data_IF_491932020259
#
_entry.id   IF_491932020259
#
_cell.length_a   1.000
_cell.length_b   1.000
_cell.length_c   1.000
_cell.angle_alpha   90.00
_cell.angle_beta   90.00
_cell.angle_gamma   90.00
#
_symmetry.space_group_name_H-M   'P 1'
#
loop_
_entity.id
_entity.type
_entity.pdbx_description
1 polymer ?
#
# COMPACT_ATOMS: atom_id res chain seq x y z
N UNK A 1 -33.25 78.31 2.38
CA UNK A 1 -33.59 76.57 3.11
C UNK A 1 -33.03 76.07 1.96
N UNK A 2 -32.14 75.17 2.22
CA UNK A 2 -31.37 74.43 1.73
C UNK A 2 -32.16 73.18 1.92
N UNK A 3 -32.24 71.72 1.14
CA UNK A 3 -32.81 70.93 1.07
C UNK A 3 -31.92 69.82 1.55
N UNK A 4 -31.95 69.04 2.74
CA UNK A 4 -30.83 68.34 3.25
C UNK A 4 -31.56 66.90 2.92
N UNK A 5 -29.74 66.52 1.39
CA UNK A 5 -29.98 65.24 0.82
C UNK A 5 -29.90 64.02 2.24
N UNK A 6 -31.04 63.37 2.30
CA UNK A 6 -30.72 61.99 3.45
C UNK A 6 -30.06 61.02 2.92
N UNK A 7 -28.58 60.58 3.09
CA UNK A 7 -28.08 59.81 3.03
C UNK A 7 -28.70 58.29 3.35
N UNK A 8 -28.90 57.53 2.59
CA UNK A 8 -29.02 56.28 2.36
C UNK A 8 -28.68 55.12 2.35
N UNK A 9 -28.12 55.10 4.07
CA UNK A 9 -26.71 54.14 4.19
C UNK A 9 -27.63 52.76 3.87
N UNK A 10 -27.57 52.19 2.44
CA UNK A 10 -28.09 50.99 2.35
C UNK A 10 -26.51 50.28 3.22
N UNK A 11 -27.21 49.50 3.77
CA UNK A 11 -26.47 48.35 4.89
C UNK A 11 -26.42 47.14 3.65
N UNK A 12 -25.32 46.97 2.78
CA UNK A 12 -25.36 45.68 2.16
C UNK A 12 -25.14 44.71 3.30
N UNK A 13 -26.41 44.03 3.94
CA UNK A 13 -25.55 42.81 4.48
C UNK A 13 -25.29 42.09 3.40
N UNK A 14 -24.04 41.93 3.70
CA UNK A 14 -23.06 40.75 3.20
C UNK A 14 -23.97 39.40 3.82
N UNK A 15 -24.61 38.51 2.96
CA UNK A 15 -24.71 37.34 3.97
C UNK A 15 -23.35 36.32 3.31
N UNK A 16 -23.02 36.26 4.37
CA UNK A 16 -21.71 35.08 4.69
C UNK A 16 -22.14 34.23 4.07
N UNK A 17 -22.32 34.18 2.76
CA UNK A 17 -22.96 32.63 2.27
C UNK A 17 -21.71 31.07 2.82
N UNK A 18 -22.17 30.73 4.03
CA UNK A 18 -22.03 29.55 3.84
C UNK A 18 -21.53 28.49 3.28
N UNK A 19 -20.03 28.53 2.56
CA UNK A 19 -19.37 27.81 1.72
C UNK A 19 -19.00 26.56 2.04
N UNK A 20 -20.00 25.12 2.15
CA UNK A 20 -19.87 24.18 2.88
C UNK A 20 -19.49 23.30 1.94
N UNK A 21 -19.21 24.28 0.67
CA UNK A 21 -18.18 22.90 -0.62
C UNK A 21 -16.88 22.32 0.09
N UNK A 22 -15.63 23.42 0.35
CA UNK A 22 -14.67 22.54 1.09
C UNK A 22 -15.00 21.29 1.85
N UNK A 23 -15.92 21.67 2.78
CA UNK A 23 -15.89 20.73 3.94
C UNK A 23 -16.70 19.42 3.21
N UNK A 24 -17.49 19.08 2.14
CA UNK A 24 -17.86 18.31 1.62
C UNK A 24 -17.20 17.38 1.22
N UNK A 25 -15.99 18.18 0.42
CA UNK A 25 -14.91 17.76 -0.60
C UNK A 25 -13.70 17.27 0.64
N UNK A 26 -13.61 17.66 1.82
CA UNK A 26 -12.73 16.92 3.00
C UNK A 26 -13.52 15.58 3.75
N UNK A 27 -14.81 15.16 3.63
CA UNK A 27 -15.50 14.44 3.60
C UNK A 27 -15.66 13.79 2.61
N UNK A 28 -15.34 13.84 1.44
CA UNK A 28 -15.02 12.55 0.23
C UNK A 28 -13.65 12.23 0.38
N UNK A 29 -12.97 12.50 0.48
CA UNK A 29 -11.60 12.40 0.91
C UNK A 29 -11.30 11.34 2.06
N UNK A 30 -12.12 11.71 3.30
CA UNK A 30 -11.97 11.17 4.48
C UNK A 30 -12.32 9.44 3.94
N UNK A 31 -13.69 8.96 3.54
CA UNK A 31 -14.30 8.26 3.40
C UNK A 31 -13.28 7.19 1.99
N UNK A 32 -12.73 8.20 1.37
CA UNK A 32 -11.57 7.29 0.46
C UNK A 32 -10.65 6.91 1.13
N UNK A 33 -10.50 7.35 1.93
CA UNK A 33 -8.71 7.13 2.94
C UNK A 33 -9.32 5.81 4.11
N UNK A 34 -10.43 6.03 4.56
CA UNK A 34 -11.06 4.74 5.44
C UNK A 34 -11.53 3.60 4.75
N UNK A 35 -11.70 3.84 3.40
CA UNK A 35 -12.03 2.36 2.29
C UNK A 35 -10.97 2.39 1.77
N UNK A 36 -10.26 2.77 1.37
CA UNK A 36 -8.55 2.19 1.04
C UNK A 36 -8.00 1.82 2.82
N UNK A 37 -7.94 2.01 3.47
CA UNK A 37 -7.38 1.71 4.49
C UNK A 37 -7.87 -0.21 5.17
N UNK A 38 -9.29 0.29 5.17
CA UNK A 38 -10.13 -0.90 5.38
C UNK A 38 -10.00 -2.06 4.33
N UNK A 39 -9.56 -1.30 3.53
CA UNK A 39 -9.95 -3.00 1.85
C UNK A 39 -8.06 -3.44 2.00
N UNK A 40 -6.97 -2.52 2.03
CA UNK A 40 -6.24 -3.11 2.75
C UNK A 40 -5.73 -3.88 4.11
N UNK A 41 -6.78 -3.30 5.04
CA UNK A 41 -6.58 -3.87 6.34
C UNK A 41 -6.96 -5.54 5.90
N UNK A 42 -8.46 -5.14 5.36
CA UNK A 42 -9.12 -6.63 5.86
C UNK A 42 -8.61 -7.63 5.12
N UNK A 43 -7.78 -7.71 4.03
CA UNK A 43 -6.75 -8.62 3.01
C UNK A 43 -5.47 -8.92 3.89
N UNK A 44 -5.33 -8.34 5.37
CA UNK A 44 -4.22 -8.88 6.25
C UNK A 44 -4.89 -9.97 6.83
N UNK A 45 -5.87 -9.39 7.56
CA UNK A 45 -6.55 -9.98 8.61
C UNK A 45 -7.18 -11.62 8.09
N UNK A 46 -7.20 -11.85 6.85
CA UNK A 46 -7.73 -13.48 6.15
C UNK A 46 -6.61 -14.04 6.01
N UNK A 47 -5.54 -13.39 5.87
CA UNK A 47 -3.90 -14.32 5.52
C UNK A 47 -3.09 -14.03 7.18
N UNK A 48 -3.74 -14.47 8.41
CA UNK A 48 -2.93 -13.98 9.36
C UNK A 48 -3.37 -15.58 10.00
N UNK A 49 -4.30 -16.34 9.41
CA UNK A 49 -4.51 -17.89 9.75
C UNK A 49 -4.30 -18.94 8.70
N UNK A 50 -3.74 -18.54 7.70
CA UNK A 50 -2.52 -19.74 6.74
C UNK A 50 -1.14 -18.88 6.38
N UNK A 51 -0.42 -18.85 7.28
CA UNK A 51 1.04 -19.17 7.03
C UNK A 51 1.92 -18.94 8.14
N UNK A 52 2.32 -19.69 9.01
CA UNK A 52 3.46 -19.89 9.04
C UNK A 52 3.75 -20.98 7.84
N UNK A 53 4.39 -19.51 6.71
CA UNK A 53 5.20 -20.19 5.36
C UNK A 53 6.46 -19.74 5.83
N UNK A 54 6.78 -19.01 6.75
CA UNK A 54 7.86 -18.52 7.26
C UNK A 54 9.40 -19.99 7.71
N UNK A 55 8.29 -21.25 8.04
CA UNK A 55 9.55 -22.18 8.14
C UNK A 55 9.99 -23.41 7.13
N UNK A 56 8.52 -23.02 5.63
CA UNK A 56 8.96 -23.83 4.51
C UNK A 56 9.68 -22.50 3.30
N UNK A 57 9.35 -21.43 3.50
CA UNK A 57 10.32 -20.20 1.94
C UNK A 57 11.25 -20.61 3.01
N UNK A 58 12.04 -20.09 4.26
CA UNK A 58 13.33 -20.13 4.92
C UNK A 58 14.23 -20.62 4.28
N UNK A 59 13.99 -22.26 4.51
CA UNK A 59 15.05 -23.24 4.08
C UNK A 59 14.91 -23.24 2.23
N UNK A 60 14.35 -22.83 1.73
CA UNK A 60 14.58 -22.81 0.03
C UNK A 60 14.94 -21.67 0.09
N UNK A 61 15.11 -20.65 0.43
CA UNK A 61 15.46 -19.54 0.11
C UNK A 61 16.83 -18.91 0.46
N UNK A 62 17.30 -20.07 1.86
CA UNK A 62 18.41 -19.75 1.78
C UNK A 62 19.71 -20.93 1.40
N UNK A 63 18.81 -22.07 0.78
CA UNK A 63 19.57 -22.69 -0.32
C UNK A 63 19.74 -22.02 -1.47
N UNK A 64 19.14 -21.27 -1.46
CA UNK A 64 18.92 -20.15 -3.02
C UNK A 64 20.17 -19.05 -2.75
N UNK A 65 20.18 -18.47 -1.78
CA UNK A 65 21.21 -18.06 -1.12
C UNK A 65 22.54 -18.29 -0.77
N UNK A 66 22.66 -19.37 -0.71
CA UNK A 66 23.98 -20.22 -1.06
C UNK A 66 24.58 -20.39 -1.68
N UNK A 67 24.65 -20.03 -2.95
CA UNK A 67 25.33 -19.60 -4.18
C UNK A 67 26.59 -18.48 -3.62
N UNK A 68 27.83 -18.66 -4.87
CA UNK A 68 28.86 -18.22 -4.70
C UNK A 68 28.76 -16.70 -4.92
N UNK A 69 29.30 -15.50 -4.34
CA UNK A 69 29.09 -13.99 -5.05
C UNK A 69 30.39 -14.16 -6.00
N UNK A 70 30.43 -15.42 -6.96
CA UNK A 70 32.27 -14.98 -8.00
C UNK A 70 31.76 -15.62 -9.12
N UNK A 71 32.08 -14.90 -9.96
CA UNK A 71 31.63 -15.29 -11.28
C UNK A 71 33.12 -15.68 -11.90
N UNK A 72 33.54 -16.76 -11.43
CA UNK A 72 34.52 -17.58 -11.60
C UNK A 72 34.01 -18.53 -11.86
N UNK A 73 34.64 -19.23 -13.36
CA UNK A 73 33.80 -20.59 -13.67
C UNK A 73 33.98 -21.77 -12.58
N UNK A 74 35.55 -21.91 -12.48
CA UNK A 74 35.10 -23.13 -10.62
C UNK A 74 33.94 -22.62 -9.65
N UNK A 75 33.78 -21.26 -9.45
CA UNK A 75 32.51 -21.20 -8.61
C UNK A 75 31.82 -21.59 -9.02
N UNK A 76 31.28 -21.04 -10.08
CA UNK A 76 29.93 -21.52 -10.74
C UNK A 76 29.70 -23.15 -10.96
N UNK A 77 30.34 -23.95 -11.05
CA UNK A 77 30.54 -25.51 -11.00
C UNK A 77 30.09 -25.54 -9.76
N UNK A 78 30.82 -25.44 -8.42
CA UNK A 78 30.75 -25.94 -7.35
C UNK A 78 29.19 -25.42 -6.91
N UNK A 79 28.83 -24.58 -7.38
CA UNK A 79 27.67 -24.03 -7.35
C UNK A 79 26.16 -24.94 -7.44
N UNK A 80 26.51 -25.26 -9.28
CA UNK A 80 26.14 -26.19 -9.67
C UNK A 80 25.64 -28.03 -9.14
N UNK A 81 26.87 -27.92 -8.64
CA UNK A 81 26.99 -29.30 -8.41
C UNK A 81 26.48 -29.41 -6.52
N UNK A 82 26.36 -28.23 -5.78
CA UNK A 82 25.93 -28.00 -4.46
C UNK A 82 23.87 -27.61 -4.87
N UNK A 83 23.71 -28.00 -6.09
CA UNK A 83 21.87 -27.76 -6.24
C UNK A 83 21.66 -29.33 -6.14
N UNK A 84 20.49 -29.19 -4.97
CA UNK A 84 20.05 -30.18 -4.78
C UNK A 84 18.25 -30.85 -5.86
N UNK A 85 18.66 -30.90 -6.79
CA UNK A 85 17.67 -31.00 -7.90
C UNK A 85 16.92 -32.31 -7.08
N UNK A 86 17.00 -33.31 -7.22
CA UNK A 86 15.76 -34.01 -6.47
C UNK A 86 14.77 -33.82 -5.42
N UNK A 87 14.93 -32.96 -4.25
CA UNK A 87 14.02 -31.79 -3.80
C UNK A 87 13.15 -30.83 -4.70
N UNK A 88 14.14 -30.60 -5.83
CA UNK A 88 13.52 -29.29 -6.93
C UNK A 88 12.38 -30.08 -7.92
N UNK A 89 12.24 -31.71 -8.25
CA UNK A 89 11.61 -32.65 -8.90
C UNK A 89 10.51 -32.96 -7.61
N UNK A 90 10.70 -33.32 -6.69
CA UNK A 90 9.50 -33.63 -6.14
C UNK A 90 8.80 -32.58 -5.67
N UNK A 91 9.32 -31.02 -5.68
CA UNK A 91 8.17 -30.09 -5.25
C UNK A 91 7.13 -29.62 -7.02
N UNK A 92 8.19 -30.29 -7.97
CA UNK A 92 7.50 -29.95 -9.04
C UNK A 92 6.13 -30.51 -9.55
N UNK A 93 6.24 -32.38 -9.31
CA UNK A 93 5.52 -33.24 -8.75
C UNK A 93 4.64 -33.27 -8.14
N UNK A 94 4.70 -32.51 -6.85
CA UNK A 94 3.56 -32.33 -5.99
C UNK A 94 2.48 -31.22 -6.14
N UNK A 95 2.57 -30.12 -7.47
CA UNK A 95 1.80 -29.77 -7.85
C UNK A 95 0.45 -29.57 -8.88
#
# INVERSE_FOLDING_TARGET
MEPEQQQNNVNVETESKNSNGPIIGVVIILVIIILGGFYFWSQRTDNIMIEDDSMMTDKALESIKMQSESDDTASIEADLDSTDVETLDSQINAS
#
